data_IF_032844106031
#
_entry.id   IF_032844106031
#
_cell.length_a   1.000
_cell.length_b   1.000
_cell.length_c   1.000
_cell.angle_alpha   90.00
_cell.angle_beta   90.00
_cell.angle_gamma   90.00
#
_symmetry.space_group_name_H-M   'P 1'
#
loop_
_entity.id
_entity.type
_entity.pdbx_description
1 polymer ?
#
# COMPACT_ATOMS: atom_id res chain seq x y z
N UNK A 1 32.93 -2.46 32.08
CA UNK A 1 32.94 -3.60 31.72
C UNK A 1 31.94 -4.15 31.21
N UNK A 2 30.87 -3.76 31.03
CA UNK A 2 29.25 -4.68 31.14
C UNK A 2 28.48 -4.83 29.59
N UNK A 3 29.28 -6.19 29.72
CA UNK A 3 28.64 -7.05 27.95
C UNK A 3 27.57 -7.30 27.67
N UNK A 4 26.49 -6.29 26.87
CA UNK A 4 25.39 -6.43 26.53
C UNK A 4 25.32 -7.67 25.98
N UNK A 5 24.15 -8.87 26.33
CA UNK A 5 23.96 -10.04 25.67
C UNK A 5 22.76 -9.53 25.14
N UNK A 6 22.91 -10.53 24.29
CA UNK A 6 21.75 -11.39 23.47
C UNK A 6 20.62 -10.11 22.74
N UNK A 7 20.91 -10.27 21.53
CA UNK A 7 19.86 -10.27 20.57
C UNK A 7 19.84 -11.57 19.67
N UNK A 8 19.89 -12.45 19.95
CA UNK A 8 20.00 -13.81 19.04
C UNK A 8 18.81 -13.86 18.89
N UNK A 9 18.28 -14.08 17.58
CA UNK A 9 16.97 -14.64 16.75
C UNK A 9 15.90 -13.82 16.55
N UNK A 10 15.91 -13.45 15.48
CA UNK A 10 14.65 -13.19 14.72
C UNK A 10 13.85 -15.05 14.18
N UNK A 11 13.12 -15.42 14.91
CA UNK A 11 12.29 -16.66 14.88
C UNK A 11 11.31 -16.17 14.31
N UNK A 12 11.14 -16.47 12.74
CA UNK A 12 10.04 -16.44 12.24
C UNK A 12 9.52 -17.56 12.10
N UNK A 13 8.68 -17.93 13.58
CA UNK A 13 8.14 -19.35 13.72
C UNK A 13 6.45 -18.74 13.97
N UNK A 14 5.45 -19.32 13.03
CA UNK A 14 4.37 -18.72 13.13
C UNK A 14 3.41 -17.16 12.56
N UNK A 15 2.93 -17.47 11.98
CA UNK A 15 2.15 -15.89 11.50
C UNK A 15 1.50 -15.71 12.79
N UNK A 16 1.85 -14.06 13.40
CA UNK A 16 1.35 -13.72 14.59
C UNK A 16 -0.81 -13.38 14.15
N UNK A 17 -1.13 -14.25 15.39
CA UNK A 17 -2.88 -13.63 14.83
C UNK A 17 -3.00 -12.01 14.36
N UNK A 18 -2.34 -11.52 14.84
CA UNK A 18 -2.60 -9.76 14.41
C UNK A 18 -2.29 -9.87 13.01
N UNK A 19 -1.55 -10.91 12.42
CA UNK A 19 -1.13 -10.88 10.99
C UNK A 19 -2.07 -10.88 9.95
N UNK A 20 -2.89 -12.25 10.42
CA UNK A 20 -4.10 -13.00 10.06
C UNK A 20 -5.39 -11.87 10.16
N UNK A 21 -5.33 -11.15 11.74
CA UNK A 21 -6.42 -10.36 11.31
C UNK A 21 -6.15 -9.13 10.23
N UNK A 22 -5.01 -8.68 10.18
CA UNK A 22 -4.37 -7.24 9.11
C UNK A 22 -4.64 -8.12 7.93
N UNK A 23 -4.21 -9.27 7.68
CA UNK A 23 -4.55 -9.69 6.14
C UNK A 23 -5.99 -9.84 5.94
N UNK A 24 -6.89 -10.31 6.99
CA UNK A 24 -8.53 -10.05 6.49
C UNK A 24 -8.63 -8.75 5.67
N UNK A 25 -8.64 -8.15 6.53
CA UNK A 25 -8.91 -6.22 7.16
C UNK A 25 -8.85 -5.68 5.34
N UNK A 26 -7.55 -6.18 4.84
CA UNK A 26 -6.76 -6.06 3.52
C UNK A 26 -7.78 -6.28 2.45
N UNK A 27 -7.97 -7.79 2.85
CA UNK A 27 -8.84 -8.36 1.58
C UNK A 27 -10.52 -7.19 1.85
N UNK A 28 -10.65 -7.52 2.60
CA UNK A 28 -12.42 -6.55 2.84
C UNK A 28 -11.69 -5.03 2.59
N UNK A 29 -10.84 -4.17 2.28
CA UNK A 29 -10.49 -3.52 2.00
C UNK A 29 -10.56 -3.24 0.25
N UNK A 30 -10.16 -4.07 -0.39
CA UNK A 30 -10.00 -4.24 -1.85
C UNK A 30 -11.15 -4.52 -2.60
N UNK A 31 -12.23 -5.25 -1.79
CA UNK A 31 -13.46 -5.25 -2.10
C UNK A 31 -14.08 -4.31 -1.78
N UNK A 32 -14.02 -3.34 -1.81
CA UNK A 32 -15.22 -2.26 -1.24
C UNK A 32 -15.56 -1.50 -2.26
N UNK A 33 -17.32 -1.45 -2.62
CA UNK A 33 -17.84 -0.36 -3.11
C UNK A 33 -18.77 0.62 -2.78
N UNK A 34 -18.28 0.74 -1.69
CA UNK A 34 -19.36 1.57 -0.55
C UNK A 34 -19.50 2.69 -1.83
N UNK A 35 -18.49 3.52 -2.29
CA UNK A 35 -18.64 4.77 -2.77
C UNK A 35 -18.69 4.89 -4.26
N UNK A 36 -19.92 4.83 -4.73
CA UNK A 36 -20.31 5.42 -5.88
C UNK A 36 -19.24 5.61 -6.94
N UNK A 37 -18.81 7.25 -6.84
CA UNK A 37 -18.52 7.85 -7.20
C UNK A 37 -16.77 7.79 -7.45
N UNK A 38 -16.41 7.35 -6.68
CA UNK A 38 -15.04 6.44 -6.23
C UNK A 38 -14.63 5.44 -6.93
N UNK A 39 -15.90 4.37 -7.05
CA UNK A 39 -15.37 3.31 -8.31
C UNK A 39 -15.36 3.59 -9.66
N UNK A 40 -16.90 4.59 -9.69
CA UNK A 40 -16.58 4.97 -11.27
C UNK A 40 -15.43 5.53 -11.75
N UNK A 41 -14.82 6.37 -10.84
CA UNK A 41 -13.48 7.34 -11.19
C UNK A 41 -12.36 6.81 -11.41
N UNK A 42 -12.49 5.97 -10.98
CA UNK A 42 -11.02 5.05 -10.15
C UNK A 42 -10.98 3.87 -11.52
N UNK A 43 -12.15 3.18 -11.96
CA UNK A 43 -12.18 2.21 -12.95
C UNK A 43 -11.83 3.18 -14.54
N UNK A 44 -12.50 3.88 -14.69
CA UNK A 44 -12.45 4.87 -15.59
C UNK A 44 -11.10 5.39 -15.94
N UNK A 45 -10.50 6.07 -14.71
CA UNK A 45 -9.20 6.32 -14.94
C UNK A 45 -8.10 4.40 -15.55
N UNK A 46 -8.58 3.99 -15.08
CA UNK A 46 -7.76 2.35 -15.45
C UNK A 46 -8.25 1.89 -16.58
N UNK A 47 -9.28 2.01 -17.38
CA UNK A 47 -9.85 2.01 -18.66
C UNK A 47 -9.32 3.33 -19.54
N UNK A 48 -9.36 4.51 -19.48
CA UNK A 48 -9.12 5.33 -20.11
C UNK A 48 -7.25 5.40 -20.33
N UNK A 49 -6.54 5.46 -19.40
CA UNK A 49 -5.33 5.58 -18.85
C UNK A 49 -4.74 6.53 -19.49
N UNK A 50 -3.21 7.45 -19.03
CA UNK A 50 -2.77 8.56 -19.76
C UNK A 50 -1.85 7.68 -20.78
N UNK A 51 -1.78 8.63 -21.78
CA UNK A 51 -0.97 8.15 -22.91
C UNK A 51 0.63 7.21 -22.44
N UNK A 52 1.34 8.16 -21.44
CA UNK A 52 2.36 7.85 -20.66
C UNK A 52 2.26 6.60 -20.14
N UNK A 53 1.13 5.91 -19.66
CA UNK A 53 1.09 3.99 -19.41
C UNK A 53 -0.24 3.73 -19.99
N UNK A 54 -0.50 3.66 -20.87
CA UNK A 54 -1.22 3.57 -22.49
C UNK A 54 -1.05 1.65 -21.79
N UNK A 55 0.02 1.12 -21.94
CA UNK A 55 0.01 -0.33 -22.27
C UNK A 55 0.27 -0.57 -20.67
N UNK A 56 0.42 -0.01 -19.90
CA UNK A 56 0.00 -0.65 -17.98
C UNK A 56 -0.98 -1.19 -17.50
N UNK A 57 -0.39 -2.11 -16.98
CA UNK A 57 -2.22 -3.09 -16.59
C UNK A 57 -2.37 -2.19 -15.05
N UNK A 58 -3.52 -1.97 -15.14
CA UNK A 58 -3.59 -0.80 -13.64
C UNK A 58 -4.75 -1.51 -12.72
N UNK A 59 -4.26 -1.35 -11.72
CA UNK A 59 -4.93 -1.85 -10.36
C UNK A 59 -6.01 -1.61 -10.49
N UNK A 60 -6.71 0.00 -10.88
CA UNK A 60 -8.06 -0.17 -10.73
C UNK A 60 -9.24 -0.39 -9.49
N UNK A 61 -8.75 -0.33 -8.19
CA UNK A 61 -9.36 -1.37 -7.26
C UNK A 61 -8.67 0.00 -5.91
N UNK A 62 -9.50 -0.03 -5.07
CA UNK A 62 -9.09 0.51 -3.45
C UNK A 62 -7.63 -0.55 -2.91
N UNK A 63 -6.63 0.17 -2.80
CA UNK A 63 -5.07 0.02 -2.58
C UNK A 63 -4.90 -0.02 -1.12
N UNK A 64 -4.23 -1.47 -0.97
CA UNK A 64 -4.23 -2.09 0.68
C UNK A 64 -3.25 -1.09 1.18
N UNK A 65 -3.32 -1.38 2.47
CA UNK A 65 -2.12 -0.51 2.77
C UNK A 65 -0.49 -1.45 3.06
N UNK A 66 0.65 -1.36 2.86
CA UNK A 66 1.27 -1.93 2.83
C UNK A 66 2.28 -0.88 3.90
N UNK A 67 3.64 -2.09 4.28
CA UNK A 67 4.07 -2.11 5.41
C UNK A 67 4.74 -3.28 6.11
N UNK A 68 5.29 -3.29 7.23
CA UNK A 68 5.98 -4.00 8.04
C UNK A 68 4.78 -3.68 8.81
N UNK A 69 3.71 -4.93 9.60
CA UNK A 69 3.01 -4.92 10.45
C UNK A 69 3.33 -4.49 11.74
N UNK A 70 4.47 -4.54 12.26
CA UNK A 70 5.09 -4.31 13.15
C UNK A 70 5.84 -3.02 13.00
N UNK A 71 5.53 -2.42 12.94
CA UNK A 71 5.83 -0.85 12.49
C UNK A 71 5.77 -0.24 13.26
N UNK A 72 6.60 0.73 14.03
CA UNK A 72 6.62 1.80 15.01
C UNK A 72 6.22 3.18 14.02
N UNK A 73 5.84 3.28 13.41
CA UNK A 73 5.46 4.29 12.48
C UNK A 73 4.44 4.02 11.55
N UNK A 74 3.23 5.13 11.11
CA UNK A 74 2.40 4.73 10.40
C UNK A 74 2.54 6.38 8.89
N UNK A 75 2.82 6.26 8.04
CA UNK A 75 2.79 7.51 7.27
C UNK A 75 0.98 7.54 6.43
N UNK A 76 0.02 8.47 6.68
CA UNK A 76 -1.20 8.00 6.35
C UNK A 76 -1.54 9.31 5.05
N UNK A 77 -1.97 8.80 4.07
CA UNK A 77 -1.73 9.96 2.86
C UNK A 77 -3.46 10.37 2.85
N UNK A 78 -3.36 11.20 1.83
CA UNK A 78 -4.98 11.66 1.82
C UNK A 78 -5.78 10.85 0.69
N UNK A 79 -5.63 10.31 -0.29
CA UNK A 79 -6.24 9.32 -1.16
C UNK A 79 -4.87 8.70 -2.31
N UNK A 80 -5.35 7.41 -2.88
CA UNK A 80 -4.27 7.41 -3.86
C UNK A 80 -4.81 8.21 -5.27
N UNK A 81 -3.42 8.60 -5.83
CA UNK A 81 -3.29 8.84 -7.04
C UNK A 81 -4.07 8.45 -8.19
N UNK A 82 -4.50 8.86 -9.25
CA UNK A 82 -5.08 8.20 -10.41
C UNK A 82 -4.01 7.51 -11.17
N UNK A 83 -2.68 7.65 -11.45
CA UNK A 83 -2.17 7.10 -11.89
C UNK A 83 -1.00 6.54 -11.44
N UNK A 84 -0.41 6.88 -9.57
CA UNK A 84 0.28 6.36 -8.97
C UNK A 84 -0.15 4.87 -8.38
N UNK A 85 -1.18 5.04 -7.44
CA UNK A 85 -1.21 3.80 -6.17
C UNK A 85 -2.53 3.81 -6.97
N UNK A 86 -3.50 4.06 -7.61
CA UNK A 86 -4.64 3.30 -8.57
C UNK A 86 -4.05 2.74 -9.77
N UNK A 87 -2.79 2.50 -10.32
CA UNK A 87 -1.77 2.14 -11.53
C UNK A 87 -1.37 0.75 -10.90
N UNK A 88 -0.49 1.26 -9.80
CA UNK A 88 0.59 0.51 -9.47
C UNK A 88 -0.25 -0.47 -8.17
N UNK A 89 -1.47 -0.46 -7.11
CA UNK A 89 -1.77 -1.06 -6.39
C UNK A 89 -0.57 -1.16 -5.13
N UNK A 90 0.01 -0.37 -4.89
CA UNK A 90 0.72 0.10 -3.81
C UNK A 90 0.70 1.49 -3.25
N UNK A 91 0.85 2.04 -2.39
CA UNK A 91 0.56 3.24 -1.36
C UNK A 91 1.79 4.06 -1.82
N UNK A 92 1.69 5.12 -2.00
CA UNK A 92 2.64 6.38 -2.57
C UNK A 92 3.53 5.98 -4.21
N UNK A 93 3.51 4.62 -4.63
CA UNK A 93 4.20 4.34 -5.73
C UNK A 93 3.75 4.99 -6.96
N UNK A 94 4.30 5.17 -8.09
CA UNK A 94 4.37 5.67 -9.42
C UNK A 94 3.97 6.82 -9.29
N UNK A 95 3.81 8.14 -8.56
CA UNK A 95 3.84 8.98 -8.73
C UNK A 95 5.14 9.95 -8.12
N UNK A 96 4.75 11.49 -8.69
CA UNK A 96 5.64 12.33 -7.91
C UNK A 96 6.04 12.56 -6.23
N UNK A 97 4.66 12.45 -5.42
CA UNK A 97 4.38 12.79 -3.96
C UNK A 97 5.55 11.17 -3.51
N UNK A 98 4.72 9.96 -3.92
CA UNK A 98 5.68 8.91 -3.67
C UNK A 98 7.16 9.05 -3.69
N UNK A 99 7.90 9.23 -5.14
CA UNK A 99 8.93 9.63 -5.22
C UNK A 99 9.81 10.64 -4.01
N UNK A 100 8.80 11.65 -4.16
CA UNK A 100 9.33 12.18 -2.31
C UNK A 100 9.38 11.83 -1.12
N UNK A 101 8.30 10.89 -0.88
CA UNK A 101 8.35 10.38 0.24
C UNK A 101 9.44 9.73 0.42
N UNK A 102 9.39 8.24 -0.02
CA UNK A 102 10.81 7.47 -0.12
C UNK A 102 12.41 8.05 -0.06
N UNK A 103 12.69 9.04 -1.25
CA UNK A 103 13.62 9.65 -0.59
C UNK A 103 13.93 10.48 0.64
N UNK A 104 12.72 10.81 1.32
CA UNK A 104 12.84 11.90 2.87
C UNK A 104 13.27 10.71 3.63
N UNK A 105 12.56 9.26 3.29
CA UNK A 105 12.89 7.84 4.53
C UNK A 105 14.51 7.21 4.22
N UNK A 106 14.94 7.65 3.29
CA UNK A 106 16.42 6.73 3.24
C UNK A 106 17.62 8.18 4.05
#
# INVERSE_FOLDING_TARGET
>A
MTRFERATGCRSDGADPADTGLASLLEEVVRCRRCPRLVAWREKVAREKRAAFREDDYWGRPVPGFGDPGAGVLVVGLAPAAHGANRTGRMFTGDRAGDWLYRAMH
#
